data_IF_584791297357
#
_entry.id   IF_584791297357
#
_cell.length_a   1.000
_cell.length_b   1.000
_cell.length_c   1.000
_cell.angle_alpha   90.00
_cell.angle_beta   90.00
_cell.angle_gamma   90.00
#
_symmetry.space_group_name_H-M   'P 1'
#
loop_
_entity.id
_entity.type
_entity.pdbx_description
1 polymer ?
#
# COMPACT_ATOMS: atom_id res chain seq x y z
N UNK A 1 -8.64 3.40 21.64
CA UNK A 1 -9.75 3.90 20.52
C UNK A 1 -9.23 3.27 19.25
N UNK A 2 -10.04 2.45 18.93
CA UNK A 2 -10.14 1.62 17.52
C UNK A 2 -10.26 2.83 16.39
N UNK A 3 -8.96 3.07 15.71
CA UNK A 3 -8.87 3.90 14.71
C UNK A 3 -9.76 3.04 13.72
N UNK A 4 -10.96 3.58 13.38
CA UNK A 4 -11.32 2.88 11.93
C UNK A 4 -10.86 3.04 10.93
N UNK A 5 -9.96 2.23 10.68
CA UNK A 5 -8.59 2.69 9.34
C UNK A 5 -9.47 2.02 8.06
N UNK A 6 -8.89 2.52 6.84
CA UNK A 6 -9.46 1.74 5.43
C UNK A 6 -8.78 0.41 5.64
N UNK A 7 -9.32 -0.97 4.94
CA UNK A 7 -8.32 -1.99 4.58
C UNK A 7 -8.83 -2.35 3.40
N UNK A 8 -8.07 -2.85 2.61
CA UNK A 8 -7.99 -3.17 1.38
C UNK A 8 -7.33 -4.55 1.32
N UNK A 9 -8.07 -5.52 0.70
CA UNK A 9 -7.42 -6.52 0.75
C UNK A 9 -6.97 -7.61 -0.50
N UNK A 10 -6.09 -8.13 -0.62
CA UNK A 10 -5.49 -8.76 -2.10
C UNK A 10 -5.83 -10.39 -1.47
N UNK A 11 -6.63 -11.11 -2.41
CA UNK A 11 -6.18 -12.51 -2.28
C UNK A 11 -5.53 -13.12 -3.81
N UNK A 12 -4.88 -14.21 -3.88
CA UNK A 12 -4.26 -14.55 -4.84
C UNK A 12 -4.75 -16.12 -4.73
N UNK A 13 -4.94 -16.79 -6.01
CA UNK A 13 -5.02 -18.15 -6.19
C UNK A 13 -4.13 -19.12 -5.68
N UNK A 14 -2.82 -19.04 -5.50
CA UNK A 14 -1.29 -19.64 -5.71
C UNK A 14 -0.54 -18.70 -4.62
N UNK A 15 0.25 -19.21 -4.01
CA UNK A 15 1.27 -18.79 -3.13
C UNK A 15 2.36 -17.97 -4.31
N UNK A 16 2.66 -16.89 -3.46
CA UNK A 16 3.83 -16.03 -4.24
C UNK A 16 4.85 -16.99 -4.28
N UNK A 17 6.45 -16.75 -5.00
CA UNK A 17 7.65 -17.63 -4.52
C UNK A 17 8.38 -16.46 -3.92
N UNK A 18 9.39 -17.15 -3.09
CA UNK A 18 10.49 -15.86 -1.95
C UNK A 18 10.98 -15.46 -3.50
N UNK A 19 10.98 -13.95 -2.28
CA UNK A 19 11.62 -12.89 -3.24
C UNK A 19 10.52 -11.64 -4.11
N UNK A 20 9.27 -12.44 -4.25
CA UNK A 20 8.56 -11.46 -5.16
C UNK A 20 8.16 -10.33 -4.46
N UNK A 21 7.81 -9.05 -5.01
CA UNK A 21 7.48 -7.72 -4.44
C UNK A 21 5.65 -7.74 -4.39
N UNK A 22 5.60 -6.89 -3.96
CA UNK A 22 4.13 -6.36 -3.51
C UNK A 22 4.22 -4.91 -4.03
N UNK A 23 3.15 -4.79 -5.45
CA UNK A 23 3.51 -3.56 -5.78
C UNK A 23 1.75 -2.93 -5.59
N UNK A 24 1.96 -1.61 -4.97
CA UNK A 24 0.52 -1.23 -4.62
C UNK A 24 0.77 0.68 -5.27
N UNK A 25 -0.16 0.69 -6.38
CA UNK A 25 -0.41 1.91 -6.76
C UNK A 25 -1.38 2.82 -6.10
N UNK A 26 -1.56 3.99 -5.53
CA UNK A 26 -2.16 4.88 -5.06
C UNK A 26 -2.24 6.05 -5.81
N UNK A 27 -3.33 6.74 -6.03
CA UNK A 27 -4.25 7.72 -7.11
C UNK A 27 -4.82 8.78 -6.11
N UNK A 28 -4.30 10.45 -6.08
CA UNK A 28 -5.49 11.63 -5.95
C UNK A 28 -6.27 11.85 -7.01
N UNK A 29 -7.52 12.25 -6.57
CA UNK A 29 -8.11 12.22 -7.48
C UNK A 29 -8.40 14.29 -7.78
N UNK A 30 -8.02 14.28 -6.97
CA UNK A 30 -7.47 16.15 -6.54
C UNK A 30 -6.19 16.39 -6.59
N UNK A 31 -5.52 17.04 -7.83
CA UNK A 31 -4.50 16.91 -7.91
C UNK A 31 -3.70 17.60 -6.60
N UNK A 32 -2.45 17.37 -6.34
CA UNK A 32 -1.57 17.76 -5.11
C UNK A 32 -0.87 16.44 -4.64
N UNK A 33 0.66 17.28 -4.16
CA UNK A 33 1.65 16.03 -3.66
C UNK A 33 1.46 15.81 -2.48
N UNK A 34 1.22 14.53 -2.25
CA UNK A 34 1.14 13.94 -0.88
C UNK A 34 2.38 13.37 -0.71
N UNK A 35 2.72 14.08 0.63
CA UNK A 35 4.26 14.06 1.32
C UNK A 35 4.86 12.52 1.35
N UNK A 36 5.49 11.79 0.91
CA UNK A 36 6.00 10.78 1.35
C UNK A 36 5.86 10.16 2.76
N UNK A 37 6.58 11.32 3.10
CA UNK A 37 6.72 11.27 5.18
C UNK A 37 5.32 10.54 5.46
N UNK A 38 4.21 11.30 5.48
CA UNK A 38 2.63 10.74 5.25
C UNK A 38 2.22 9.62 4.97
N UNK A 39 2.78 9.56 3.94
CA UNK A 39 2.14 7.65 3.53
C UNK A 39 3.06 7.14 3.96
N UNK A 40 4.68 6.53 4.71
CA UNK A 40 5.13 6.06 5.15
C UNK A 40 4.73 5.97 6.82
N UNK A 41 4.45 6.97 7.55
CA UNK A 41 3.65 6.63 8.77
C UNK A 41 2.37 6.35 8.82
N UNK A 42 1.40 6.57 7.87
CA UNK A 42 -0.04 6.26 8.02
C UNK A 42 -0.27 4.63 7.18
N UNK A 43 0.20 4.42 6.29
CA UNK A 43 0.30 2.93 5.72
C UNK A 43 0.93 2.16 6.44
N UNK A 44 -0.12 0.54 6.22
CA UNK A 44 1.11 -0.40 6.46
C UNK A 44 0.37 -1.66 5.46
N UNK A 45 1.36 -2.46 5.32
CA UNK A 45 1.30 -3.52 4.44
C UNK A 45 1.20 -4.91 4.94
N UNK A 46 0.38 -5.43 5.08
CA UNK A 46 0.71 -7.17 6.01
C UNK A 46 0.58 -8.05 4.70
N UNK A 47 1.43 -9.39 5.04
CA UNK A 47 1.20 -10.12 3.83
C UNK A 47 1.14 -11.57 4.75
N UNK A 48 0.49 -12.73 4.47
CA UNK A 48 -0.30 -13.62 4.86
C UNK A 48 0.04 -14.53 4.27
N UNK A 49 0.18 -16.24 4.71
CA UNK A 49 0.34 -17.16 4.31
C UNK A 49 -1.31 -17.58 4.60
N UNK A 50 -2.22 -18.01 3.46
CA UNK A 50 -3.69 -18.12 3.82
C UNK A 50 -4.25 -17.04 5.37
N UNK A 51 -4.61 -17.59 6.21
CA UNK A 51 -4.81 -16.74 7.59
C UNK A 51 -3.26 -16.46 8.78
N UNK A 52 -2.38 -16.63 8.46
CA UNK A 52 -1.42 -16.64 9.44
C UNK A 52 -0.31 -15.85 8.82
N UNK A 53 -0.46 -14.42 9.51
CA UNK A 53 0.30 -13.32 9.30
C UNK A 53 1.65 -13.72 9.08
N UNK A 54 2.74 -13.28 8.18
CA UNK A 54 3.80 -13.78 8.29
C UNK A 54 4.78 -12.48 7.45
N UNK A 55 4.46 -11.73 7.30
CA UNK A 55 5.10 -10.38 7.21
C UNK A 55 4.75 -9.06 7.53
N UNK A 56 4.85 -8.41 7.73
CA UNK A 56 4.73 -6.80 7.84
C UNK A 56 5.76 -5.87 7.66
N UNK A 57 5.59 -4.76 6.68
CA UNK A 57 5.89 -4.01 5.75
C UNK A 57 5.85 -2.33 6.31
N UNK A 58 6.52 -1.98 7.40
CA UNK A 58 6.46 -0.65 7.32
C UNK A 58 7.32 0.13 6.28
N UNK A 59 6.08 1.05 5.78
CA UNK A 59 6.78 2.03 4.82
C UNK A 59 8.01 2.45 4.46
N UNK A 60 8.68 2.55 4.23
CA UNK A 60 10.33 3.61 4.40
C UNK A 60 9.71 4.71 3.39
N UNK A 61 9.90 6.09 3.47
CA UNK A 61 10.03 7.40 2.89
C UNK A 61 11.14 6.92 1.58
N UNK A 62 12.07 6.30 1.67
CA UNK A 62 13.56 6.07 0.79
C UNK A 62 12.73 5.02 -0.41
N UNK A 63 12.01 4.27 -0.18
CA UNK A 63 11.53 3.01 -0.66
C UNK A 63 10.55 3.72 -1.82
N UNK A 64 9.50 4.72 -1.43
CA UNK A 64 7.99 4.68 -1.98
C UNK A 64 8.94 5.98 -3.55
N UNK A 65 8.74 5.23 -4.63
CA UNK A 65 8.83 5.66 -5.94
C UNK A 65 7.58 6.65 -6.16
N UNK A 66 8.13 7.98 -6.38
CA UNK A 66 7.36 8.84 -7.17
C UNK A 66 6.84 8.85 -8.50
N UNK A 67 6.29 8.44 -9.61
CA UNK A 67 5.72 8.30 -10.81
C UNK A 67 4.97 9.11 -11.11
N UNK A 68 4.86 10.53 -11.89
CA UNK A 68 4.18 10.64 -12.35
C UNK A 68 3.65 10.74 -14.34
N UNK A 69 2.79 9.86 -13.77
CA UNK A 69 2.36 9.31 -14.91
C UNK A 69 1.55 10.50 -16.36
N UNK A 70 2.45 10.86 -17.12
CA UNK A 70 1.33 11.70 -18.12
C UNK A 70 -0.15 11.65 -18.39
N UNK A 71 -0.54 12.60 -18.38
CA UNK A 71 -2.33 12.74 -18.16
C UNK A 71 -2.64 11.72 -16.80
N UNK A 72 -2.47 11.87 -15.83
CA UNK A 72 -3.02 11.38 -14.74
C UNK A 72 -2.44 11.95 -13.80
N UNK A 73 -3.18 13.18 -13.10
CA UNK A 73 -2.28 13.97 -11.87
C UNK A 73 -2.31 12.31 -10.71
N UNK A 74 -1.02 12.61 -10.19
CA UNK A 74 -0.18 12.12 -8.76
C UNK A 74 -0.44 10.78 -8.85
N UNK A 75 -0.15 9.65 -9.05
CA UNK A 75 0.02 8.05 -9.24
C UNK A 75 1.16 7.62 -8.15
N UNK A 76 1.32 7.08 -6.93
CA UNK A 76 2.17 6.95 -6.05
C UNK A 76 2.43 5.63 -6.25
N UNK A 77 3.96 4.87 -6.55
CA UNK A 77 4.19 3.22 -6.76
C UNK A 77 5.02 3.33 -5.68
N UNK A 78 4.30 1.93 -5.13
CA UNK A 78 5.18 1.37 -3.70
C UNK A 78 5.37 0.26 -4.02
N UNK A 79 6.67 -0.13 -4.02
CA UNK A 79 7.54 -1.52 -4.18
C UNK A 79 8.07 -2.50 -3.45
N UNK A 80 7.60 -3.47 -2.57
CA UNK A 80 8.24 -3.80 -1.50
C UNK A 80 8.74 -5.00 -1.71
N UNK A 81 9.95 -5.54 -1.45
CA UNK A 81 10.15 -7.08 -1.69
C UNK A 81 9.77 -8.27 -0.57
N UNK A 82 9.46 -9.23 -0.68
CA UNK A 82 8.98 -10.08 0.23
C UNK A 82 9.60 -11.15 0.33
N UNK A 83 10.38 -11.42 1.44
CA UNK A 83 11.24 -12.45 1.36
C UNK A 83 10.44 -14.07 2.14
N UNK A 84 9.12 -13.41 1.72
CA UNK A 84 8.29 -15.21 2.29
C UNK A 84 7.34 -15.23 1.80
N UNK A 85 6.70 -16.56 1.22
CA UNK A 85 5.79 -16.61 0.22
C UNK A 85 4.65 -16.55 0.72
N UNK A 86 3.58 -15.82 0.60
CA UNK A 86 2.44 -14.94 0.70
C UNK A 86 1.30 -15.28 -0.47
N UNK A 87 -0.26 -15.09 -0.03
CA UNK A 87 -1.28 -15.26 -1.13
C UNK A 87 -2.59 -14.84 -0.66
N UNK A 88 -1.60 -13.73 0.51
CA UNK A 88 -2.61 -12.25 0.56
C UNK A 88 -2.06 -11.60 1.16
N UNK A 89 -2.42 -10.23 0.54
CA UNK A 89 -1.80 -8.72 0.72
C UNK A 89 -2.97 -7.90 1.69
N UNK A 90 -2.76 -7.19 2.81
CA UNK A 90 -3.68 -6.47 3.38
C UNK A 90 -3.06 -5.03 3.70
N UNK A 91 -3.44 -3.94 2.91
CA UNK A 91 -3.07 -2.69 2.73
C UNK A 91 -4.11 -1.93 3.79
N UNK A 92 -3.46 -1.12 5.13
CA UNK A 92 -4.16 -0.62 6.00
C UNK A 92 -3.98 1.09 6.19
N UNK A 93 -4.85 1.68 6.20
CA UNK A 93 -4.70 3.08 6.50
C UNK A 93 -4.89 3.81 7.50
N UNK A 94 -4.68 4.65 8.58
CA UNK A 94 -4.90 4.74 9.92
C UNK A 94 -5.68 6.22 9.29
N UNK A 95 -6.63 6.17 10.30
CA UNK A 95 -8.00 6.90 10.29
C UNK A 95 -7.64 8.66 10.31
N UNK A 96 -6.67 8.95 11.09
CA UNK A 96 -6.44 10.26 10.99
C UNK A 96 -6.08 10.73 9.68
N UNK A 97 -6.20 10.50 8.58
CA UNK A 97 -5.86 11.02 7.43
C UNK A 97 -7.32 10.54 6.23
N UNK A 98 -8.25 10.14 7.43
CA UNK A 98 -9.80 10.19 6.17
C UNK A 98 -10.18 11.08 5.31
N UNK A 99 -10.25 12.50 5.60
CA UNK A 99 -9.86 13.43 4.39
C UNK A 99 -8.73 13.82 3.61
N UNK A 100 -7.84 13.35 3.82
CA UNK A 100 -6.27 14.19 3.03
C UNK A 100 -6.57 12.62 1.91
N UNK A 101 -6.92 11.49 2.16
CA UNK A 101 -7.38 10.29 1.62
C UNK A 101 -8.81 10.04 0.43
N UNK A 102 -9.84 11.03 1.35
CA UNK A 102 -11.06 11.37 -0.26
C UNK A 102 -10.09 11.50 -1.15
N UNK A 103 -10.93 10.23 -2.32
CA UNK A 103 -9.89 10.40 -3.71
C UNK A 103 -9.35 10.13 -3.82
N UNK A 104 -8.70 9.07 -3.24
CA UNK A 104 -7.72 7.82 -3.37
C UNK A 104 -8.17 6.84 -3.88
N UNK A 105 -7.23 6.26 -5.06
CA UNK A 105 -7.76 4.75 -5.55
C UNK A 105 -6.20 4.11 -5.56
N UNK A 106 -6.83 2.63 -4.95
CA UNK A 106 -5.01 1.67 -4.83
C UNK A 106 -5.95 0.76 -5.81
N UNK A 107 -4.71 0.56 -6.60
CA UNK A 107 -4.50 -0.69 -7.71
C UNK A 107 -3.48 -1.48 -6.91
N UNK A 108 -3.74 -2.87 -7.18
CA UNK A 108 -2.82 -3.89 -6.80
C UNK A 108 -2.39 -4.68 -7.99
N UNK A 109 -1.26 -4.53 -8.06
CA UNK A 109 -0.77 -5.38 -9.57
C UNK A 109 0.46 -6.09 -9.68
#
# INVERSE_FOLDING_TARGET
VLSEGVHITALYPTLSVEGDGVRVLLQREEGGLIEASLLSENIRIRTYNNNDANSELALDPELIQLSLFPGTTDVYELIYPVNVPFNRIEVSFDAGLASAFEGLHVYEL
#
